data_IF_428856831762
#
_entry.id   IF_428856831762
#
_cell.length_a   1.000
_cell.length_b   1.000
_cell.length_c   1.000
_cell.angle_alpha   90.00
_cell.angle_beta   90.00
_cell.angle_gamma   90.00
#
_symmetry.space_group_name_H-M   'P 1'
#
loop_
_entity.id
_entity.type
_entity.pdbx_description
1 polymer ?
#
# COMPACT_ATOMS: atom_id res chain seq x y z
N UNK A 1 -20.07 -27.28 -6.46
CA UNK A 1 -21.43 -26.72 -7.91
C UNK A 1 -22.34 -28.06 -8.04
N UNK A 2 -23.56 -28.06 -7.87
CA UNK A 2 -24.46 -29.06 -8.13
C UNK A 2 -24.01 -29.91 -9.27
N UNK A 3 -24.38 -31.36 -9.02
CA UNK A 3 -24.30 -32.53 -9.87
C UNK A 3 -24.45 -32.05 -11.48
N UNK A 4 -25.94 -31.75 -11.56
CA UNK A 4 -26.14 -31.29 -12.68
C UNK A 4 -25.28 -30.08 -13.28
N UNK A 5 -25.06 -29.03 -13.07
CA UNK A 5 -24.38 -28.05 -13.53
C UNK A 5 -22.86 -28.64 -14.15
N UNK A 6 -22.04 -29.31 -12.41
CA UNK A 6 -20.82 -30.05 -13.11
C UNK A 6 -21.12 -31.26 -14.37
N UNK A 7 -21.93 -31.96 -14.57
CA UNK A 7 -22.31 -32.58 -15.97
C UNK A 7 -22.66 -31.59 -16.81
N UNK A 8 -23.59 -30.80 -16.92
CA UNK A 8 -23.54 -29.74 -18.31
C UNK A 8 -22.34 -29.30 -18.29
N UNK A 9 -21.63 -28.55 -17.52
CA UNK A 9 -20.32 -27.55 -18.42
C UNK A 9 -19.25 -29.17 -18.67
N UNK A 10 -19.21 -30.61 -18.09
CA UNK A 10 -17.64 -31.38 -18.60
C UNK A 10 -18.31 -32.06 -19.93
N UNK A 11 -19.88 -31.93 -20.06
CA UNK A 11 -20.29 -32.41 -21.56
C UNK A 11 -20.24 -31.57 -22.45
N UNK A 12 -20.50 -30.18 -21.98
CA UNK A 12 -20.32 -29.26 -23.38
C UNK A 12 -19.14 -28.88 -23.89
N UNK A 13 -18.11 -29.09 -22.87
CA UNK A 13 -16.92 -28.69 -23.40
C UNK A 13 -15.94 -29.90 -23.68
N UNK A 14 -16.33 -31.16 -23.50
CA UNK A 14 -15.90 -32.44 -24.16
C UNK A 14 -16.48 -32.18 -25.64
N UNK A 15 -17.74 -32.12 -25.64
CA UNK A 15 -18.68 -32.21 -26.88
C UNK A 15 -17.85 -31.49 -27.71
N UNK A 16 -17.31 -29.73 -27.04
CA UNK A 16 -17.04 -29.14 -28.37
C UNK A 16 -15.54 -29.61 -28.50
N UNK A 17 -14.75 -30.00 -28.09
CA UNK A 17 -13.40 -30.33 -28.18
C UNK A 17 -13.43 -31.43 -29.01
N UNK A 18 -14.59 -32.81 -29.16
CA UNK A 18 -14.93 -33.74 -30.26
C UNK A 18 -15.35 -33.03 -30.98
N UNK A 19 -16.64 -31.92 -30.89
CA UNK A 19 -16.53 -31.27 -32.18
C UNK A 19 -15.38 -30.35 -32.75
N UNK A 20 -14.83 -30.19 -32.85
CA UNK A 20 -13.46 -29.57 -33.28
C UNK A 20 -12.77 -30.49 -33.90
N UNK A 21 -12.10 -31.25 -33.06
CA UNK A 21 -11.21 -32.43 -33.97
C UNK A 21 -12.19 -32.87 -34.91
N UNK A 22 -13.30 -33.22 -34.91
CA UNK A 22 -14.32 -34.17 -35.95
C UNK A 22 -14.25 -32.70 -37.47
N UNK A 23 -14.31 -31.29 -36.92
CA UNK A 23 -14.51 -30.61 -37.81
C UNK A 23 -13.12 -30.30 -38.33
N UNK A 24 -12.05 -30.32 -38.00
CA UNK A 24 -10.61 -30.81 -38.87
C UNK A 24 -10.20 -31.53 -39.07
N UNK A 25 -10.86 -32.35 -38.82
CA UNK A 25 -10.60 -33.78 -39.78
C UNK A 25 -11.94 -34.05 -41.20
N UNK A 26 -13.34 -34.11 -41.09
CA UNK A 26 -13.88 -33.49 -42.02
C UNK A 26 -13.24 -32.36 -43.16
N UNK A 27 -12.82 -31.19 -42.57
CA UNK A 27 -12.23 -30.21 -43.68
C UNK A 27 -10.96 -30.47 -44.83
N UNK A 28 -10.49 -31.53 -43.58
CA UNK A 28 -9.45 -32.12 -44.30
C UNK A 28 -9.17 -32.94 -45.60
N UNK A 29 -10.05 -33.53 -45.18
CA UNK A 29 -10.78 -34.78 -45.93
C UNK A 29 -10.65 -35.03 -47.84
N UNK A 30 -11.68 -33.40 -47.97
CA UNK A 30 -11.82 -32.80 -49.03
C UNK A 30 -10.65 -32.47 -49.89
N UNK A 31 -9.36 -32.19 -48.98
CA UNK A 31 -8.06 -31.61 -49.51
C UNK A 31 -7.32 -32.26 -50.85
N UNK A 32 -6.91 -31.14 -51.60
CA UNK A 32 -6.16 -31.57 -52.47
C UNK A 32 -4.83 -32.20 -52.08
N UNK A 33 -4.01 -32.77 -53.04
CA UNK A 33 -2.25 -33.06 -52.31
C UNK A 33 -1.45 -32.02 -53.00
N UNK A 34 -1.11 -31.80 -51.98
CA UNK A 34 -0.16 -30.26 -52.11
C UNK A 34 -0.61 -29.11 -52.39
N UNK A 35 0.12 -27.99 -52.71
CA UNK A 35 -0.01 -26.31 -52.87
C UNK A 35 -0.91 -26.44 -54.58
N UNK A 36 -1.89 -26.03 -54.49
CA UNK A 36 -2.57 -25.41 -56.15
C UNK A 36 -3.04 -24.22 -56.33
N UNK A 37 -2.68 -23.83 -57.92
CA UNK A 37 -3.29 -22.87 -58.04
C UNK A 37 -4.76 -22.64 -58.09
N UNK A 38 -5.59 -23.82 -58.18
CA UNK A 38 -6.61 -23.84 -58.84
C UNK A 38 -7.75 -23.47 -57.71
N UNK A 39 -9.02 -22.57 -58.39
CA UNK A 39 -9.55 -21.18 -57.44
C UNK A 39 -11.10 -21.93 -57.78
N UNK A 40 -12.02 -21.82 -56.51
CA UNK A 40 -13.02 -21.83 -56.85
C UNK A 40 -14.50 -22.07 -57.71
N UNK A 41 -13.73 -21.27 -58.67
CA UNK A 41 -15.07 -20.41 -59.53
C UNK A 41 -15.98 -19.45 -59.63
N UNK A 42 -15.87 -19.12 -58.41
CA UNK A 42 -16.63 -17.98 -58.14
C UNK A 42 -15.27 -16.49 -57.39
N UNK A 43 -15.77 -15.32 -58.24
CA UNK A 43 -14.99 -14.01 -58.14
C UNK A 43 -16.35 -12.84 -57.40
N UNK A 44 -15.72 -12.69 -55.98
CA UNK A 44 -16.07 -11.62 -55.17
C UNK A 44 -15.62 -10.33 -55.37
N UNK A 45 -16.17 -9.37 -56.01
CA UNK A 45 -15.06 -8.13 -55.84
C UNK A 45 -13.64 -8.11 -56.65
N UNK A 46 -13.56 -8.94 -57.81
CA UNK A 46 -12.48 -9.22 -58.12
C UNK A 46 -11.22 -10.09 -57.31
N UNK A 47 -11.50 -10.72 -56.09
CA UNK A 47 -10.99 -11.78 -55.57
C UNK A 47 -11.57 -12.97 -55.46
N UNK A 48 -10.63 -14.04 -55.68
CA UNK A 48 -11.05 -15.81 -55.99
C UNK A 48 -10.43 -16.53 -54.74
N UNK A 49 -10.91 -17.12 -54.36
CA UNK A 49 -10.56 -18.36 -53.60
C UNK A 49 -9.67 -19.66 -53.93
N UNK A 50 -8.44 -20.36 -53.38
CA UNK A 50 -7.66 -20.76 -54.10
C UNK A 50 -8.47 -22.12 -52.75
N UNK A 51 -8.31 -23.49 -53.74
CA UNK A 51 -8.39 -24.57 -53.01
C UNK A 51 -7.32 -25.31 -52.28
N UNK A 52 -6.62 -24.88 -51.66
CA UNK A 52 -5.42 -25.23 -51.02
C UNK A 52 -5.54 -25.93 -50.01
N UNK A 53 -4.85 -27.04 -49.35
CA UNK A 53 -5.07 -27.85 -48.32
C UNK A 53 -4.15 -27.03 -47.30
N UNK A 54 -5.42 -27.35 -45.95
CA UNK A 54 -4.08 -26.93 -45.21
C UNK A 54 -2.80 -27.29 -44.36
N UNK A 55 -2.23 -26.02 -44.18
CA UNK A 55 -0.84 -26.08 -43.69
C UNK A 55 -0.68 -27.18 -43.14
N UNK A 56 0.15 -28.43 -43.18
CA UNK A 56 0.96 -29.32 -41.99
C UNK A 56 1.24 -28.93 -41.18
N UNK A 57 1.92 -28.18 -40.77
CA UNK A 57 2.45 -27.51 -39.63
C UNK A 57 1.16 -26.89 -38.85
N UNK A 58 0.21 -26.32 -39.33
CA UNK A 58 -0.85 -25.76 -38.94
C UNK A 58 -1.64 -26.93 -38.60
N UNK A 59 -2.06 -27.61 -39.16
CA UNK A 59 -3.18 -28.75 -38.63
C UNK A 59 -2.23 -29.75 -37.84
N UNK A 60 -1.02 -29.80 -37.41
CA UNK A 60 -0.52 -30.84 -36.50
C UNK A 60 -0.54 -29.83 -34.98
N UNK A 61 -0.56 -28.49 -35.14
CA UNK A 61 -0.52 -27.46 -34.01
C UNK A 61 -1.47 -27.28 -33.70
N UNK A 62 -3.39 -27.29 -34.57
CA UNK A 62 -4.77 -27.34 -34.49
C UNK A 62 -4.64 -28.60 -33.33
N UNK A 63 -4.42 -29.58 -33.69
CA UNK A 63 -4.23 -30.99 -33.01
C UNK A 63 -3.72 -31.03 -31.91
N UNK A 64 -2.32 -30.51 -32.07
CA UNK A 64 -1.61 -30.45 -30.91
C UNK A 64 -2.13 -29.90 -29.13
N UNK A 65 -2.63 -28.43 -29.89
CA UNK A 65 -3.80 -27.92 -28.49
C UNK A 65 -4.85 -28.04 -28.36
N UNK A 66 -5.60 -29.20 -28.99
CA UNK A 66 -6.77 -30.08 -28.37
C UNK A 66 -6.32 -30.91 -27.68
N UNK A 67 -5.11 -31.70 -27.70
CA UNK A 67 -4.58 -32.41 -26.93
C UNK A 67 -3.83 -32.13 -25.66
N UNK A 68 -3.15 -31.19 -25.65
CA UNK A 68 -2.50 -30.18 -24.61
C UNK A 68 -3.97 -30.00 -23.96
N UNK A 69 -5.32 -28.80 -24.25
CA UNK A 69 -6.28 -29.07 -23.97
C UNK A 69 -7.28 -30.39 -23.16
N UNK A 70 -6.98 -31.13 -23.41
CA UNK A 70 -7.49 -32.65 -23.04
C UNK A 70 -7.16 -32.79 -21.72
N UNK A 71 -5.27 -32.73 -21.97
CA UNK A 71 -4.81 -33.25 -20.78
C UNK A 71 -4.68 -32.28 -19.99
N UNK A 72 -4.60 -30.88 -20.16
CA UNK A 72 -4.86 -29.77 -19.02
C UNK A 72 -6.31 -30.30 -18.04
N UNK A 73 -7.47 -30.18 -18.42
CA UNK A 73 -8.10 -30.52 -18.18
C UNK A 73 -8.60 -31.93 -17.57
N UNK A 74 -7.70 -32.74 -17.52
CA UNK A 74 -7.55 -33.84 -17.05
C UNK A 74 -6.68 -33.41 -15.74
N UNK A 75 -5.34 -32.41 -15.83
CA UNK A 75 -5.20 -32.35 -14.96
C UNK A 75 -5.17 -31.08 -13.69
N UNK A 76 -5.77 -30.16 -14.11
CA UNK A 76 -6.46 -29.38 -13.62
C UNK A 76 -8.18 -29.29 -13.44
N UNK A 77 -8.46 -29.00 -12.54
CA UNK A 77 -10.35 -28.82 -12.47
C UNK A 77 -10.12 -27.63 -13.78
N UNK A 78 -11.54 -27.64 -14.42
CA UNK A 78 -12.02 -27.14 -15.49
C UNK A 78 -13.31 -28.08 -15.40
N UNK A 79 -13.70 -29.02 -15.72
CA UNK A 79 -14.94 -30.16 -16.15
C UNK A 79 -15.46 -30.15 -15.11
N UNK A 80 -16.78 -28.73 -15.01
CA UNK A 80 -17.50 -29.06 -13.34
C UNK A 80 -16.85 -29.19 -12.16
N UNK A 81 -17.39 -30.01 -11.62
CA UNK A 81 -16.79 -30.37 -10.38
C UNK A 81 -15.40 -31.36 -10.06
N UNK A 82 -14.79 -31.81 -11.74
CA UNK A 82 -13.74 -32.55 -11.72
C UNK A 82 -12.45 -31.60 -11.34
N UNK A 83 -11.85 -32.37 -9.78
CA UNK A 83 -10.80 -31.48 -9.09
C UNK A 83 -9.38 -31.54 -10.04
N UNK A 84 -9.07 -32.28 -11.12
CA UNK A 84 -7.50 -32.94 -11.51
C UNK A 84 -7.14 -33.80 -10.52
N UNK A 85 -5.82 -34.45 -11.56
CA UNK A 85 -4.86 -35.34 -11.06
C UNK A 85 -3.87 -34.62 -10.89
N UNK A 86 -3.73 -33.37 -10.08
CA UNK A 86 -2.05 -32.68 -9.98
C UNK A 86 -1.29 -33.07 -8.90
N UNK A 87 0.02 -34.29 -9.26
CA UNK A 87 -0.02 -34.46 -8.03
C UNK A 87 1.08 -33.62 -7.29
N UNK A 88 0.72 -34.48 -5.88
CA UNK A 88 1.49 -33.45 -4.90
C UNK A 88 0.14 -32.12 -3.78
N UNK A 89 -0.99 -32.37 -4.62
CA UNK A 89 -2.22 -31.54 -3.95
C UNK A 89 -2.91 -32.90 -3.77
N UNK A 90 -3.55 -33.17 -2.21
CA UNK A 90 -4.02 -33.72 -1.75
C UNK A 90 -5.44 -33.99 -2.03
N UNK A 91 -6.00 -32.73 -2.33
CA UNK A 91 -7.56 -32.45 -2.37
C UNK A 91 -8.08 -32.02 -4.25
N UNK A 92 -6.68 -32.18 -4.69
CA UNK A 92 -6.66 -30.97 -6.33
C UNK A 92 -6.28 -30.00 -5.89
N UNK A 93 -5.57 -29.21 -7.17
CA UNK A 93 -5.47 -27.98 -7.25
C UNK A 93 -6.56 -27.36 -7.27
N UNK A 94 -5.90 -25.98 -6.49
CA UNK A 94 -6.60 -24.77 -6.79
C UNK A 94 -6.14 -23.39 -6.47
N UNK A 95 -6.36 -22.43 -6.88
CA UNK A 95 -5.34 -21.29 -6.56
C UNK A 95 -5.09 -20.76 -5.15
N UNK A 96 -6.06 -21.38 -4.48
CA UNK A 96 -6.30 -20.49 -2.74
C UNK A 96 -5.31 -21.99 -2.04
N UNK A 97 -5.19 -23.03 -2.66
CA UNK A 97 -4.51 -23.80 -2.28
C UNK A 97 -3.04 -24.47 -2.61
N UNK A 98 -2.61 -23.35 -3.44
CA UNK A 98 -1.39 -22.94 -4.29
C UNK A 98 -0.90 -22.23 -3.73
N UNK A 99 -1.85 -21.02 -3.44
CA UNK A 99 -1.43 -19.63 -2.21
C UNK A 99 -1.21 -20.15 -1.08
N UNK A 100 -1.92 -20.61 -0.14
CA UNK A 100 -1.37 -21.49 0.69
C UNK A 100 -0.46 -22.29 0.92
N UNK A 101 0.03 -22.59 -0.23
CA UNK A 101 1.28 -23.51 0.31
C UNK A 101 2.83 -22.45 -0.53
N UNK A 102 2.43 -21.46 -0.59
CA UNK A 102 3.23 -20.60 -1.35
C UNK A 102 3.85 -19.63 0.14
N UNK A 103 2.41 -19.35 0.81
CA UNK A 103 2.11 -18.49 2.03
C UNK A 103 3.23 -19.61 3.02
N UNK A 104 2.48 -20.83 3.10
CA UNK A 104 3.66 -21.73 3.68
C UNK A 104 5.16 -22.11 4.05
N UNK A 105 5.70 -21.74 3.22
CA UNK A 105 6.54 -22.25 2.43
C UNK A 105 7.46 -20.71 2.51
N UNK A 106 7.03 -19.79 2.64
CA UNK A 106 7.52 -17.89 2.88
C UNK A 106 7.47 -18.34 4.37
N UNK A 107 6.64 -18.78 5.30
CA UNK A 107 6.67 -18.65 6.44
C UNK A 107 7.39 -19.56 7.30
N UNK A 108 8.05 -20.96 6.75
CA UNK A 108 8.79 -21.69 7.09
C UNK A 108 9.85 -21.11 7.08
N UNK A 109 10.41 -20.41 5.44
CA UNK A 109 11.55 -19.93 5.63
C UNK A 109 12.30 -18.48 6.09
N UNK A 110 10.85 -17.63 6.23
CA UNK A 110 11.48 -15.91 6.86
C UNK A 110 10.70 -16.12 7.94
N UNK A 111 10.12 -16.65 8.79
CA UNK A 111 9.35 -16.88 9.90
C UNK A 111 10.42 -16.69 10.83
N UNK A 112 11.34 -17.61 10.99
CA UNK A 112 12.76 -17.83 12.04
C UNK A 112 13.33 -16.25 12.48
N UNK A 113 13.60 -15.65 10.74
CA UNK A 113 14.00 -14.23 10.53
C UNK A 113 13.56 -13.16 11.08
N UNK A 114 11.92 -13.23 10.91
CA UNK A 114 11.17 -12.21 11.88
C UNK A 114 11.24 -13.03 13.06
N UNK A 115 11.13 -13.93 13.78
CA UNK A 115 10.62 -13.70 15.34
C UNK A 115 11.56 -13.24 15.90
N UNK A 116 13.15 -14.08 15.06
CA UNK A 116 14.29 -13.79 15.41
C UNK A 116 14.51 -11.97 16.34
N UNK A 117 14.16 -10.95 14.87
CA UNK A 117 14.06 -9.84 15.25
C UNK A 117 12.85 -9.18 16.23
N UNK A 118 11.91 -9.91 16.54
CA UNK A 118 10.63 -9.58 17.14
C UNK A 118 10.58 -9.82 18.62
N UNK A 119 11.98 -10.76 18.93
CA UNK A 119 12.19 -10.95 20.51
C UNK A 119 13.43 -9.91 20.60
N UNK A 120 13.84 -9.13 19.70
CA UNK A 120 14.80 -8.47 20.74
C UNK A 120 14.32 -6.91 20.65
N UNK A 121 14.79 -5.87 21.83
CA UNK A 121 14.26 -4.93 22.05
C UNK A 121 14.82 -3.85 20.34
N UNK A 122 13.40 -3.06 20.31
CA UNK A 122 13.87 -1.96 19.22
C UNK A 122 14.96 -1.51 19.02
N UNK A 123 15.28 -0.67 19.98
CA UNK A 123 16.96 -0.20 19.93
C UNK A 123 17.93 -0.63 19.58
N UNK A 124 17.87 -2.25 19.51
CA UNK A 124 19.00 -3.29 18.93
C UNK A 124 18.60 -3.64 17.47
N UNK A 125 17.40 -3.80 17.20
CA UNK A 125 17.21 -4.40 16.15
C UNK A 125 16.95 -3.13 15.44
N UNK A 126 17.04 -1.68 15.68
CA UNK A 126 17.58 -0.22 14.76
C UNK A 126 19.10 -0.32 14.75
N UNK A 127 19.61 -0.69 15.53
CA UNK A 127 21.23 -1.17 15.29
C UNK A 127 21.85 -2.26 14.42
N UNK A 128 20.90 -3.08 13.77
CA UNK A 128 20.93 -4.28 13.11
C UNK A 128 21.05 -4.11 11.88
N UNK A 129 21.93 -3.68 11.32
CA UNK A 129 21.63 -3.24 9.23
C UNK A 129 21.18 -4.11 8.37
N UNK A 130 20.79 -5.38 8.85
CA UNK A 130 19.89 -6.39 7.96
C UNK A 130 18.57 -5.98 8.38
N UNK A 131 18.26 -5.91 9.57
CA UNK A 131 16.88 -5.11 9.95
C UNK A 131 16.48 -3.81 9.31
N UNK A 132 17.70 -3.25 9.76
CA UNK A 132 17.15 -1.68 9.06
C UNK A 132 17.08 -1.62 7.58
N UNK A 133 17.80 -2.59 6.95
CA UNK A 133 17.63 -3.24 5.55
C UNK A 133 16.26 -3.47 5.05
N UNK A 134 15.59 -4.48 5.85
CA UNK A 134 14.53 -5.08 5.64
C UNK A 134 12.74 -3.87 6.28
N UNK A 135 13.47 -3.28 7.46
CA UNK A 135 12.54 -2.24 7.45
C UNK A 135 12.22 -1.19 6.44
N UNK A 136 12.96 -0.90 5.91
CA UNK A 136 13.54 0.02 5.15
C UNK A 136 12.69 -0.15 3.43
N UNK A 137 12.57 -1.57 3.96
CA UNK A 137 11.72 -1.92 2.20
C UNK A 137 10.14 -1.78 2.80
N UNK A 138 10.22 -2.63 3.88
CA UNK A 138 8.52 -2.75 4.52
C UNK A 138 7.98 -0.92 4.42
N UNK A 139 9.06 0.11 4.47
CA UNK A 139 8.62 1.35 4.84
C UNK A 139 8.25 1.93 3.03
N UNK A 140 9.37 1.39 2.55
CA UNK A 140 9.13 1.87 0.94
C UNK A 140 7.47 1.50 0.66
N UNK A 141 7.00 0.04 0.71
CA UNK A 141 5.99 -0.58 0.34
C UNK A 141 4.50 0.16 0.78
N UNK A 142 4.93 0.39 2.08
CA UNK A 142 3.58 0.56 3.21
C UNK A 142 3.69 2.29 3.60
N UNK A 143 4.55 3.13 3.49
CA UNK A 143 4.73 4.01 4.66
C UNK A 143 4.88 5.03 3.43
N UNK A 144 5.69 5.05 2.70
CA UNK A 144 6.64 6.30 1.33
C UNK A 144 5.36 6.94 0.95
N UNK A 145 4.11 6.66 0.73
CA UNK A 145 3.69 7.19 0.05
C UNK A 145 2.54 8.81 0.24
N UNK A 146 2.97 8.19 2.07
CA UNK A 146 2.69 9.22 2.73
C UNK A 146 3.82 10.34 3.38
N UNK A 147 4.59 9.23 4.23
CA UNK A 147 5.67 10.05 4.67
C UNK A 147 6.97 10.72 3.61
N UNK A 148 6.80 10.16 2.37
CA UNK A 148 7.91 10.08 1.64
C UNK A 148 8.74 9.16 1.54
N UNK A 149 9.31 8.98 -0.02
CA UNK A 149 10.34 7.73 -0.27
C UNK A 149 11.66 8.31 0.75
N UNK A 150 12.07 9.46 1.21
CA UNK A 150 13.05 9.62 2.36
C UNK A 150 13.01 9.65 3.35
N UNK A 151 11.47 9.74 3.80
CA UNK A 151 10.44 9.82 5.28
C UNK A 151 10.52 11.18 5.90
N UNK A 152 10.78 11.99 5.21
CA UNK A 152 10.88 13.23 5.26
C UNK A 152 9.47 14.24 5.61
N UNK A 153 8.46 13.05 5.11
CA UNK A 153 6.76 13.48 5.36
C UNK A 153 6.41 14.88 4.25
N UNK A 154 5.39 15.14 4.24
CA UNK A 154 5.02 16.58 3.44
C UNK A 154 4.41 17.35 3.91
N UNK A 155 3.29 18.53 3.44
CA UNK A 155 2.10 18.74 3.78
C UNK A 155 1.12 17.80 4.23
N UNK A 156 0.83 17.94 5.52
CA UNK A 156 0.22 17.07 6.17
C UNK A 156 0.90 15.74 6.49
N UNK A 157 1.41 15.15 6.51
CA UNK A 157 2.46 13.90 6.83
C UNK A 157 3.47 14.32 7.82
N UNK A 158 4.03 13.84 8.75
CA UNK A 158 5.23 14.20 9.43
C UNK A 158 6.51 13.87 9.19
N UNK A 159 7.31 14.28 9.10
CA UNK A 159 9.16 13.91 9.14
C UNK A 159 9.45 12.80 9.88
N UNK A 160 9.89 11.97 9.81
CA UNK A 160 10.12 10.49 11.20
C UNK A 160 11.67 10.51 10.87
N UNK A 161 12.21 11.64 10.30
CA UNK A 161 13.74 11.73 10.20
C UNK A 161 14.28 12.77 11.68
N UNK A 162 13.45 13.56 12.18
CA UNK A 162 13.68 14.48 12.99
C UNK A 162 13.44 13.95 14.45
N UNK A 163 13.73 14.81 15.31
CA UNK A 163 13.66 14.99 16.78
C UNK A 163 12.32 15.37 17.75
N UNK A 164 10.90 15.50 16.47
CA UNK A 164 9.93 15.92 16.58
C UNK A 164 8.85 15.10 16.66
N UNK A 165 8.44 14.50 17.49
CA UNK A 165 7.51 13.46 17.69
C UNK A 165 6.11 13.73 18.55
N UNK A 166 4.92 13.67 17.76
CA UNK A 166 3.83 14.67 18.09
C UNK A 166 2.73 13.54 18.95
N UNK A 167 3.59 12.02 19.28
CA UNK A 167 2.56 11.14 19.96
C UNK A 167 3.49 10.38 20.87
N UNK A 168 4.91 11.10 21.05
CA UNK A 168 5.87 10.31 21.82
C UNK A 168 6.86 9.68 20.59
N UNK A 169 8.32 9.79 20.72
CA UNK A 169 9.46 9.15 20.30
C UNK A 169 9.80 8.14 20.82
N UNK A 170 9.88 7.70 22.23
CA UNK A 170 10.14 6.43 22.58
C UNK A 170 9.98 5.48 21.39
N UNK A 171 10.64 3.83 21.60
CA UNK A 171 10.54 2.96 20.37
C UNK A 171 8.65 2.46 21.07
N UNK A 172 8.83 2.43 22.09
CA UNK A 172 7.11 1.75 22.90
C UNK A 172 5.73 2.83 21.98
N UNK A 173 6.45 4.19 21.96
CA UNK A 173 5.08 5.34 21.22
C UNK A 173 5.39 5.42 19.90
N UNK A 174 6.53 4.77 18.52
CA UNK A 174 6.50 4.49 17.56
C UNK A 174 5.78 3.42 17.15
N UNK A 175 6.30 2.02 17.89
CA UNK A 175 5.27 1.01 17.63
C UNK A 175 4.02 1.12 18.01
N UNK A 176 3.23 1.72 18.96
CA UNK A 176 1.93 1.87 19.58
C UNK A 176 1.73 2.51 18.04
N UNK A 177 1.94 3.71 17.57
CA UNK A 177 1.26 4.51 16.31
C UNK A 177 1.35 3.92 15.20
N UNK A 178 2.03 3.04 15.14
CA UNK A 178 2.11 1.86 13.37
C UNK A 178 0.94 0.82 14.15
N UNK A 179 1.10 0.24 15.11
CA UNK A 179 0.00 -0.58 15.17
C UNK A 179 -1.36 -0.51 15.19
N UNK A 180 -1.60 0.64 15.79
CA UNK A 180 -2.99 0.57 16.61
C UNK A 180 -3.44 2.39 15.41
N UNK A 181 -2.68 3.06 14.69
CA UNK A 181 -3.09 4.27 14.04
C UNK A 181 -2.88 5.40 15.49
N UNK A 182 -3.15 6.42 15.02
CA UNK A 182 -3.16 7.84 15.76
C UNK A 182 -4.51 8.60 14.93
N UNK A 183 -5.03 9.34 15.64
CA UNK A 183 -5.74 10.42 15.27
C UNK A 183 -5.96 11.78 16.39
N UNK A 184 -4.95 12.76 15.20
CA UNK A 184 -5.30 14.05 15.85
C UNK A 184 -5.95 14.93 15.17
N UNK A 185 -6.89 15.76 16.66
CA UNK A 185 -7.42 16.41 16.65
C UNK A 185 -7.43 17.68 17.41
N UNK A 186 -7.34 18.72 16.19
CA UNK A 186 -7.45 20.06 16.74
C UNK A 186 -8.81 20.52 16.66
N UNK A 187 -9.63 20.88 17.34
CA UNK A 187 -10.59 21.98 17.42
C UNK A 187 -11.02 23.16 16.70
N UNK A 188 -11.97 23.37 15.74
CA UNK A 188 -11.93 24.80 15.69
C UNK A 188 -12.00 25.83 16.13
N UNK A 189 -11.26 26.72 16.64
CA UNK A 189 -11.35 27.84 17.44
C UNK A 189 -12.09 29.09 17.22
N UNK A 190 -12.49 29.85 15.78
CA UNK A 190 -12.63 30.61 15.46
C UNK A 190 -14.36 30.99 16.00
N UNK A 191 -15.04 29.65 16.12
CA UNK A 191 -16.66 30.03 16.96
C UNK A 191 -16.63 30.70 18.12
N UNK A 192 -15.23 30.62 18.80
CA UNK A 192 -14.83 30.52 20.52
C UNK A 192 -14.68 31.92 20.46
N UNK A 193 -13.02 32.14 19.97
CA UNK A 193 -12.16 33.56 19.68
C UNK A 193 -12.14 34.49 18.89
N UNK A 194 -13.37 33.85 17.91
CA UNK A 194 -13.75 35.08 16.72
C UNK A 194 -11.96 35.34 16.09
N UNK A 195 -12.52 36.07 14.60
CA UNK A 195 -11.48 36.51 13.65
C UNK A 195 -10.05 37.06 14.15
N UNK A 196 -10.74 37.97 15.15
CA UNK A 196 -9.31 38.78 15.95
C UNK A 196 -8.49 37.94 16.95
N UNK A 197 -9.53 36.71 17.59
CA UNK A 197 -8.43 35.78 18.15
C UNK A 197 -7.76 34.85 17.49
N UNK A 198 -8.17 34.58 16.49
CA UNK A 198 -7.17 33.48 15.05
C UNK A 198 -5.83 34.41 15.11
N UNK A 199 -6.35 35.90 14.62
CA UNK A 199 -5.08 36.82 14.07
C UNK A 199 -4.31 36.96 14.87
N UNK A 200 -4.61 36.87 16.18
CA UNK A 200 -3.72 37.44 17.11
C UNK A 200 -2.96 36.20 17.67
N UNK A 201 -3.91 35.06 17.71
CA UNK A 201 -3.12 34.22 18.79
C UNK A 201 -2.34 33.42 17.77
N UNK A 202 -2.19 33.32 15.87
CA UNK A 202 -1.33 32.92 14.99
C UNK A 202 0.06 33.69 15.32
N UNK A 203 -0.24 34.85 15.41
CA UNK A 203 0.82 36.01 15.59
C UNK A 203 1.73 35.18 16.69
N UNK A 204 0.77 35.45 18.07
CA UNK A 204 1.13 35.43 19.37
C UNK A 204 2.34 33.54 19.01
N UNK A 205 1.80 32.45 18.58
CA UNK A 205 2.33 31.32 18.38
C UNK A 205 3.99 31.28 17.41
N UNK A 206 3.61 32.31 16.08
CA UNK A 206 4.54 32.34 15.46
C UNK A 206 5.53 33.25 15.87
N UNK A 207 5.20 34.32 16.96
CA UNK A 207 6.75 35.38 17.29
C UNK A 207 7.31 34.39 18.53
N UNK A 208 6.41 34.35 19.47
CA UNK A 208 6.63 34.40 21.02
C UNK A 208 6.58 33.24 21.53
N UNK A 209 6.24 31.87 20.80
CA UNK A 209 6.49 30.65 20.82
C UNK A 209 7.41 30.22 19.59
N UNK A 210 7.43 30.35 18.08
CA UNK A 210 8.15 29.84 17.41
C UNK A 210 9.49 30.70 17.10
N UNK A 211 9.31 31.83 17.31
CA UNK A 211 10.59 32.68 17.27
C UNK A 211 10.46 33.70 15.79
N UNK A 212 9.53 33.60 15.17
CA UNK A 212 9.70 34.09 13.98
C UNK A 212 8.97 35.23 13.63
N UNK A 213 9.43 36.35 12.86
CA UNK A 213 8.95 37.94 12.63
C UNK A 213 7.46 37.70 11.71
N UNK A 214 6.38 38.58 12.04
CA UNK A 214 5.19 38.84 11.24
C UNK A 214 5.87 39.38 10.42
N UNK A 215 4.78 38.74 9.14
CA UNK A 215 4.55 39.65 7.54
C UNK A 215 4.90 40.74 7.57
N UNK A 216 5.46 41.78 6.54
CA UNK A 216 5.34 43.03 6.64
C UNK A 216 3.74 43.39 6.61
N UNK A 217 3.25 44.65 7.13
CA UNK A 217 1.09 45.37 7.54
C UNK A 217 0.92 44.55 7.89
N UNK A 218 1.44 43.86 8.61
CA UNK A 218 0.38 42.66 9.68
C UNK A 218 -0.08 42.98 10.81
N UNK A 219 -0.94 43.95 11.33
CA UNK A 219 -1.16 44.40 12.44
C UNK A 219 -1.85 43.19 13.27
N UNK A 220 -1.37 42.92 14.21
CA UNK A 220 -1.68 41.92 15.45
C UNK A 220 -1.60 42.33 16.58
N UNK A 221 -2.10 42.11 17.77
CA UNK A 221 -2.31 42.53 19.21
C UNK A 221 -2.18 40.82 19.51
N UNK A 222 -0.41 40.70 20.16
CA UNK A 222 0.74 39.93 20.48
C UNK A 222 0.18 39.30 21.98
N UNK A 223 0.07 40.42 22.65
CA UNK A 223 -0.72 40.52 23.89
C UNK A 223 -2.05 40.08 24.25
N UNK A 224 -2.74 40.05 23.06
CA UNK A 224 -4.08 39.64 23.30
C UNK A 224 -3.90 38.05 22.73
N UNK A 225 -3.23 37.65 21.92
CA UNK A 225 -2.85 36.18 21.60
C UNK A 225 -2.51 35.36 22.90
N UNK A 226 -1.43 36.14 23.82
CA UNK A 226 -0.95 35.41 24.63
C UNK A 226 -1.86 35.35 25.51
N UNK A 227 -2.81 35.89 25.55
CA UNK A 227 -4.26 35.73 26.22
C UNK A 227 -4.94 34.80 26.15
N UNK A 228 -5.54 34.39 24.45
CA UNK A 228 -6.09 33.49 24.09
C UNK A 228 -5.24 32.25 24.23
N UNK A 229 -3.89 32.33 23.92
CA UNK A 229 -3.21 30.88 24.44
C UNK A 229 -3.60 30.15 25.51
N UNK A 230 -3.17 31.62 26.55
CA UNK A 230 -3.38 30.82 27.97
C UNK A 230 -4.93 30.38 28.71
N UNK A 231 -5.96 31.05 27.82
CA UNK A 231 -7.15 30.27 28.24
C UNK A 231 -7.64 29.19 27.44
N UNK A 232 -7.24 29.22 26.65
CA UNK A 232 -7.41 27.92 25.56
C UNK A 232 -6.47 26.70 24.52
N UNK A 233 -5.55 27.63 24.31
CA UNK A 233 -4.52 26.07 23.86
C UNK A 233 -3.79 25.77 24.28
N UNK A 234 -3.23 26.61 25.82
CA UNK A 234 -2.27 25.96 26.79
C UNK A 234 -2.76 24.07 27.20
N UNK A 235 -4.08 23.99 27.34
CA UNK A 235 -4.96 22.90 27.71
C UNK A 235 -4.29 21.59 27.11
N UNK A 236 -4.39 21.58 25.61
CA UNK A 236 -3.63 20.97 25.05
C UNK A 236 -2.09 20.76 24.43
N UNK A 237 -1.71 22.18 24.21
CA UNK A 237 -0.48 22.40 23.74
C UNK A 237 0.82 22.85 25.00
N UNK A 238 0.12 22.65 26.23
CA UNK A 238 1.09 22.71 27.66
C UNK A 238 1.03 24.71 27.57
N UNK A 239 1.99 24.76 28.72
CA UNK A 239 1.71 26.34 29.17
C UNK A 239 2.94 27.19 28.13
N UNK A 240 4.09 26.31 28.26
CA UNK A 240 5.25 27.00 26.95
C UNK A 240 4.88 26.44 25.56
N UNK A 241 3.93 25.81 25.71
CA UNK A 241 3.56 25.56 24.23
C UNK A 241 4.32 24.37 23.63
N UNK A 242 5.28 23.35 24.89
CA UNK A 242 5.97 22.35 23.83
C UNK A 242 5.02 20.99 23.70
N UNK A 243 3.82 20.92 23.39
CA UNK A 243 2.94 20.49 23.46
C UNK A 243 2.82 18.81 24.70
N UNK A 244 1.61 18.27 24.19
CA UNK A 244 1.45 17.26 25.09
C UNK A 244 1.31 15.83 24.09
N UNK A 245 1.93 14.95 24.10
CA UNK A 245 1.92 13.37 23.38
C UNK A 245 1.21 13.15 23.43
N UNK A 246 0.69 12.45 24.55
CA UNK A 246 -0.53 11.88 25.31
C UNK A 246 -1.84 12.34 23.88
N UNK A 247 -1.75 13.55 23.28
CA UNK A 247 -2.97 14.15 22.83
C UNK A 247 -2.28 14.29 21.11
N UNK A 248 -1.65 14.03 20.91
CA UNK A 248 -0.99 14.35 19.87
C UNK A 248 -0.80 15.26 19.81
N UNK A 249 -0.19 16.47 20.44
CA UNK A 249 -0.50 18.15 20.16
C UNK A 249 0.85 18.12 19.96
N UNK A 250 1.60 18.88 19.13
CA UNK A 250 2.66 18.96 18.69
C UNK A 250 3.73 20.42 19.08
N UNK A 251 4.73 20.29 19.53
CA UNK A 251 5.43 21.04 20.10
C UNK A 251 5.35 22.80 18.83
N UNK A 252 4.69 23.40 19.78
CA UNK A 252 4.51 25.02 18.88
C UNK A 252 5.77 25.72 19.13
N UNK A 253 6.95 25.63 19.61
CA UNK A 253 8.12 26.24 20.00
C UNK A 253 8.99 25.88 18.85
N UNK A 254 8.67 24.78 17.81
CA UNK A 254 9.59 23.93 16.87
C UNK A 254 8.79 24.56 15.50
N UNK A 255 9.40 25.28 14.40
CA UNK A 255 8.24 25.58 13.36
C UNK A 255 9.02 23.86 12.69
N UNK A 256 9.89 23.03 12.72
CA UNK A 256 9.87 22.37 11.92
C UNK A 256 8.97 20.93 12.67
N UNK A 257 8.26 21.20 13.35
CA UNK A 257 7.09 19.72 14.07
C UNK A 257 5.94 20.16 13.62
N UNK A 258 5.78 21.49 12.51
CA UNK A 258 4.48 22.14 11.97
C UNK A 258 3.76 21.25 10.31
N UNK A 259 3.16 19.90 10.58
CA UNK A 259 2.78 19.54 9.18
C UNK A 259 2.12 20.28 8.64
N UNK A 260 1.00 21.19 9.19
CA UNK A 260 0.00 22.07 8.22
C UNK A 260 0.94 23.75 7.71
N UNK A 261 1.79 23.50 7.54
CA UNK A 261 3.06 24.53 7.66
C UNK A 261 3.18 25.64 8.64
N UNK A 262 3.64 26.76 8.10
CA UNK A 262 4.67 27.73 9.36
C UNK A 262 4.55 29.09 8.80
N UNK A 263 3.78 29.60 8.15
CA UNK A 263 3.29 30.85 7.86
C UNK A 263 2.55 31.71 8.59
N UNK A 264 2.14 32.39 8.88
CA UNK A 264 1.17 33.15 9.44
C UNK A 264 -0.01 32.91 9.33
N UNK A 265 -0.34 33.46 7.50
CA UNK A 265 -1.60 32.68 6.97
C UNK A 265 -2.45 31.03 7.55
N UNK A 266 -1.01 29.93 7.11
CA UNK A 266 -1.52 28.63 7.46
C UNK A 266 -1.80 28.48 8.88
N UNK A 267 -1.42 29.37 9.58
CA UNK A 267 -1.03 28.92 11.19
C UNK A 267 -2.96 29.44 11.32
N UNK A 268 -3.41 30.71 10.78
CA UNK A 268 -4.66 31.03 11.14
C UNK A 268 -5.71 30.03 10.55
N UNK A 269 -5.28 29.45 9.31
CA UNK A 269 -6.25 28.42 8.56
C UNK A 269 -6.58 27.00 9.87
N UNK A 270 -5.56 26.97 10.42
CA UNK A 270 -5.35 25.58 11.33
C UNK A 270 -5.71 26.15 12.46
N UNK A 271 -6.05 27.37 13.26
CA UNK A 271 -6.84 27.70 14.31
C UNK A 271 -7.98 27.88 14.09
N UNK A 272 -8.51 28.50 13.12
CA UNK A 272 -9.91 29.16 12.69
C UNK A 272 -10.79 27.77 12.53
N UNK A 273 -9.90 26.64 11.61
CA UNK A 273 -10.78 25.67 10.99
C UNK A 273 -10.78 23.95 12.21
N UNK A 274 -9.54 23.98 12.90
CA UNK A 274 -8.91 22.97 12.97
C UNK A 274 -8.23 21.95 12.29
N UNK A 275 -8.01 20.88 12.86
CA UNK A 275 -6.85 19.51 12.02
C UNK A 275 -7.55 18.36 12.42
N UNK A 276 -7.92 17.70 11.78
CA UNK A 276 -7.65 15.55 11.80
C UNK A 276 -7.07 15.36 11.05
N UNK A 277 -6.02 14.83 11.58
CA UNK A 277 -4.91 14.30 11.23
C UNK A 277 -5.00 12.81 11.59
N UNK A 278 -4.79 11.42 10.74
CA UNK A 278 -4.87 10.41 10.47
C UNK A 278 -3.57 9.63 10.20
N UNK A 279 -3.44 8.92 11.12
CA UNK A 279 -2.31 7.70 10.93
C UNK A 279 -3.21 6.39 10.93
N UNK A 280 -3.37 5.56 9.95
CA UNK A 280 -4.15 4.51 10.00
C UNK A 280 -3.53 3.43 10.67
N UNK A 281 -3.76 2.49 11.67
CA UNK A 281 -3.46 1.29 11.79
C UNK A 281 -3.36 0.45 10.82
N UNK A 282 -1.94 0.15 10.84
CA UNK A 282 -0.45 -0.68 10.47
C UNK A 282 -1.27 -2.37 9.59
N UNK A 283 -0.96 -2.65 11.02
CA UNK A 283 -1.18 -4.25 11.84
C UNK A 283 -1.59 -5.06 10.61
N UNK A 284 -3.06 -4.78 9.99
CA UNK A 284 -4.07 -5.20 8.83
C UNK A 284 -3.45 -5.47 7.51
N UNK A 285 -2.42 -4.44 7.24
CA UNK A 285 -1.73 -4.48 6.20
C UNK A 285 -0.29 -5.00 6.22
N UNK A 286 0.47 -3.82 7.51
CA UNK A 286 1.55 -5.28 7.21
C UNK A 286 1.52 -6.58 7.69
N UNK A 287 0.42 -7.64 8.01
CA UNK A 287 0.67 -8.45 8.22
C UNK A 287 0.78 -9.35 9.36
N UNK A 288 1.35 -8.94 10.26
CA UNK A 288 1.93 -9.09 11.38
C UNK A 288 2.64 -8.19 11.94
N UNK A 289 2.57 -8.71 14.06
CA UNK A 289 3.13 -7.49 14.47
C UNK A 289 4.72 -7.52 14.53
N UNK A 290 5.31 -8.49 14.16
CA UNK A 290 6.89 -9.05 13.95
C UNK A 290 7.08 -7.73 12.93
N UNK A 291 6.31 -7.86 11.96
CA UNK A 291 6.59 -6.78 10.84
C UNK A 291 6.41 -5.40 11.40
N UNK A 292 5.62 -5.06 12.00
CA UNK A 292 5.28 -3.92 12.75
C UNK A 292 6.91 -3.67 13.71
N UNK A 293 7.00 -3.97 14.16
CA UNK A 293 8.15 -4.34 15.27
C UNK A 293 9.09 -4.08 14.56
N UNK A 294 9.83 -4.43 13.45
CA UNK A 294 10.96 -3.87 12.17
C UNK A 294 10.44 -3.05 11.64
N UNK A 295 9.14 -2.23 11.18
CA UNK A 295 8.92 -0.97 10.90
C UNK A 295 9.38 0.19 11.99
N UNK A 296 8.89 -0.56 13.52
CA UNK A 296 9.13 0.56 14.06
C UNK A 296 10.74 0.47 14.44
N UNK A 297 11.32 -0.44 14.68
CA UNK A 297 12.96 -0.43 14.35
C UNK A 297 13.57 0.86 13.45
N UNK A 298 12.76 0.49 12.36
CA UNK A 298 13.70 1.80 11.17
C UNK A 298 13.19 2.85 11.18
N UNK A 299 12.11 3.50 12.23
CA UNK A 299 11.78 4.51 12.08
C UNK A 299 12.37 5.50 13.02
N UNK A 300 12.62 4.19 14.30
CA UNK A 300 13.74 4.86 15.45
C UNK A 300 14.90 4.97 14.80
N UNK A 301 15.44 4.38 13.28
CA UNK A 301 17.14 4.40 13.45
C UNK A 301 17.13 5.36 12.21
N UNK A 302 16.22 6.18 11.69
CA UNK A 302 16.17 7.59 10.97
C UNK A 302 16.59 8.56 11.83
N UNK A 303 16.02 8.51 13.44
CA UNK A 303 16.18 9.81 14.31
C UNK A 303 17.37 9.39 14.68
N UNK A 304 17.84 8.34 15.37
CA UNK A 304 19.30 8.19 15.61
C UNK A 304 20.24 8.81 14.75
N UNK A 305 20.15 8.45 13.48
CA UNK A 305 21.08 8.81 12.50
C UNK A 305 21.06 10.29 12.27
N UNK A 306 20.08 10.94 12.61
CA UNK A 306 20.00 12.54 12.24
C UNK A 306 20.65 12.98 13.44
N UNK A 307 20.43 12.46 14.35
CA UNK A 307 20.77 13.26 15.36
C UNK A 307 22.96 13.23 15.29
N UNK A 308 23.43 11.99 15.20
CA UNK A 308 24.53 11.76 14.78
C UNK A 308 25.46 12.50 13.65
N UNK A 309 24.46 12.59 12.58
CA UNK A 309 24.85 13.67 11.78
C UNK A 309 25.09 15.00 11.63
N UNK A 310 23.96 15.67 12.71
CA UNK A 310 24.08 16.95 13.32
C UNK A 310 25.45 16.93 14.30
N UNK A 311 25.61 16.23 15.63
CA UNK A 311 26.67 15.95 15.98
C UNK A 311 27.69 15.85 15.33
N UNK A 312 28.18 15.71 14.19
CA UNK A 312 29.04 15.81 13.48
C UNK A 312 29.82 16.97 12.90
#
# INVERSE_FOLDING_TARGET
MTSFWSGYITLLTLGSLVALLWLVFATRSGENKGTTEQTMGHAFDGIEEYDNPLPKWWFMLFVGTIIFAAGYLAIYPGLGNWKGWLPGYENGWTQVGQWQREMDKAEQQYGPIYAKFAAMPIEEVAKDPQAVKMGGRLFASNCSVCHGSDAKGAYGFPNLTDNEWRWGGTPADIKQTIIAGRHGMMPAQAPMIGEDGVRNAAAYVLTELAGRKLPEGVNADIEAGRKVFSSTCFACHGADGKGTPSMGAPNLTKPSAFIYGSSYAQLQQTIRYGRNGNMPAQLQYVGSEDKVHLLAAYVYSLSAQAEKTAAK
#
